data_IF_931811594911
#
_entry.id   IF_931811594911
#
_cell.length_a   1.000
_cell.length_b   1.000
_cell.length_c   1.000
_cell.angle_alpha   90.00
_cell.angle_beta   90.00
_cell.angle_gamma   90.00
#
_symmetry.space_group_name_H-M   'P 1'
#
loop_
_entity.id
_entity.type
_entity.pdbx_description
1 polymer ?
#
# COMPACT_ATOMS: atom_id res chain seq x y z
N UNK A 1 6.44 -1.47 32.91
CA UNK A 1 6.43 -1.64 31.32
C UNK A 1 5.23 -0.87 30.51
N UNK A 2 5.59 0.11 29.48
CA UNK A 2 4.51 0.38 28.47
C UNK A 2 4.29 -0.81 27.81
N UNK A 3 3.15 -1.27 28.21
CA UNK A 3 3.17 -2.84 27.60
C UNK A 3 2.19 -2.71 26.11
N UNK A 4 2.99 -2.05 25.42
CA UNK A 4 1.94 -1.91 23.56
C UNK A 4 2.86 -1.27 23.08
N UNK A 5 2.98 -2.22 22.05
CA UNK A 5 3.70 -2.26 20.60
C UNK A 5 4.22 -0.88 20.30
N UNK A 6 5.17 -0.09 20.08
CA UNK A 6 5.25 1.17 19.87
C UNK A 6 4.89 1.52 18.26
N UNK A 7 5.23 0.51 17.61
CA UNK A 7 5.56 0.20 16.14
C UNK A 7 5.12 -0.74 15.70
N UNK A 8 4.35 -1.25 14.22
CA UNK A 8 4.52 -2.38 13.00
C UNK A 8 4.82 -1.93 12.27
N UNK A 9 5.32 -2.52 11.47
CA UNK A 9 5.96 -2.08 10.14
C UNK A 9 4.72 -3.03 9.08
N UNK A 10 4.06 -1.87 8.30
CA UNK A 10 2.89 -2.59 7.72
C UNK A 10 3.24 -2.49 6.09
N UNK A 11 4.22 -1.72 5.80
CA UNK A 11 5.06 -1.70 4.65
C UNK A 11 6.60 -2.67 4.33
N UNK A 12 6.59 -3.48 4.21
CA UNK A 12 7.55 -4.70 3.73
C UNK A 12 7.70 -4.97 2.28
N UNK A 13 8.67 -5.00 1.67
CA UNK A 13 9.16 -5.37 0.59
C UNK A 13 10.24 -6.94 0.60
N UNK A 14 9.36 -8.31 0.52
CA UNK A 14 10.57 -9.16 0.66
C UNK A 14 10.97 -9.67 -0.93
N UNK A 15 11.92 -10.11 -0.67
CA UNK A 15 12.77 -10.92 -1.66
C UNK A 15 11.92 -10.81 -3.18
N UNK A 16 10.56 -11.81 -2.30
CA UNK A 16 9.46 -11.66 -4.03
C UNK A 16 8.90 -10.49 -4.84
N UNK A 17 9.31 -9.38 -3.81
CA UNK A 17 8.72 -8.24 -5.00
C UNK A 17 10.31 -8.19 -5.79
N UNK A 18 9.95 -8.77 -6.88
CA UNK A 18 11.50 -9.37 -8.08
C UNK A 18 11.76 -7.83 -8.47
N UNK A 19 13.25 -7.81 -8.09
CA UNK A 19 13.84 -6.62 -8.62
C UNK A 19 14.14 -5.15 -7.40
N UNK A 20 13.43 -5.19 -6.56
CA UNK A 20 12.99 -4.16 -5.65
C UNK A 20 13.22 -4.45 -4.03
N UNK A 21 12.50 -5.84 -3.72
CA UNK A 21 13.30 -6.75 -2.57
C UNK A 21 14.61 -7.48 -2.18
N UNK A 22 15.33 -7.28 -1.31
CA UNK A 22 16.43 -7.83 -0.46
C UNK A 22 16.01 -8.79 0.19
N UNK A 23 15.09 -8.51 1.19
CA UNK A 23 15.16 -9.23 2.48
C UNK A 23 13.99 -10.14 2.27
N UNK A 24 14.95 -11.61 2.68
CA UNK A 24 14.63 -13.10 2.47
C UNK A 24 13.45 -12.95 4.30
N UNK A 25 12.38 -13.67 3.10
CA UNK A 25 11.05 -14.03 4.05
C UNK A 25 11.39 -14.62 5.28
N UNK A 26 12.57 -15.53 5.09
CA UNK A 26 13.09 -16.46 6.27
C UNK A 26 13.96 -15.74 7.82
N UNK A 27 14.20 -14.42 7.25
CA UNK A 27 14.94 -13.53 8.26
C UNK A 27 13.70 -12.81 8.99
N UNK A 28 12.38 -12.59 8.43
CA UNK A 28 11.60 -11.42 9.30
C UNK A 28 11.65 -12.14 10.60
N UNK A 29 11.22 -13.50 11.03
CA UNK A 29 10.79 -13.49 12.74
C UNK A 29 12.29 -13.27 13.50
N UNK A 30 13.71 -13.26 12.62
CA UNK A 30 14.85 -12.99 13.46
C UNK A 30 14.44 -11.30 13.86
N UNK A 31 14.16 -10.93 13.24
CA UNK A 31 14.17 -8.93 12.98
C UNK A 31 13.02 -9.33 14.00
N UNK A 32 12.08 -9.53 13.69
CA UNK A 32 10.71 -9.13 14.37
C UNK A 32 11.40 -9.77 16.39
N UNK A 33 11.76 -10.89 16.40
CA UNK A 33 12.17 -10.58 17.97
C UNK A 33 13.48 -9.81 18.77
N UNK A 34 14.17 -9.78 17.72
CA UNK A 34 14.83 -8.49 18.06
C UNK A 34 14.70 -7.09 17.99
N UNK A 35 13.40 -6.88 17.51
CA UNK A 35 13.09 -5.47 17.31
C UNK A 35 11.91 -5.40 18.55
N UNK A 36 11.46 -6.51 19.18
CA UNK A 36 10.20 -6.97 19.67
C UNK A 36 8.82 -6.22 19.20
N UNK A 37 8.73 -6.47 17.91
CA UNK A 37 7.48 -6.51 17.17
C UNK A 37 6.42 -7.35 17.09
N UNK A 38 5.51 -7.27 17.53
CA UNK A 38 4.67 -8.40 17.50
C UNK A 38 3.82 -9.28 16.45
N UNK A 39 4.13 -7.95 15.25
CA UNK A 39 3.51 -8.06 13.99
C UNK A 39 4.16 -7.36 13.00
N UNK A 40 4.31 -8.08 11.98
CA UNK A 40 4.61 -7.63 10.40
C UNK A 40 3.90 -7.67 9.21
N UNK A 41 3.51 -6.82 8.60
CA UNK A 41 3.37 -7.03 7.40
C UNK A 41 4.49 -6.96 6.11
N UNK A 42 3.94 -8.35 5.12
CA UNK A 42 4.64 -8.28 4.10
C UNK A 42 3.95 -7.24 2.63
N UNK A 43 4.03 -6.13 1.77
CA UNK A 43 3.11 -5.86 1.12
C UNK A 43 4.16 -6.05 -0.54
N UNK A 44 4.40 -7.13 -0.99
CA UNK A 44 5.26 -7.33 -2.12
C UNK A 44 4.23 -6.48 -3.53
N UNK A 45 5.39 -6.03 -4.60
CA UNK A 45 4.82 -5.65 -5.25
C UNK A 45 4.29 -6.33 -6.41
N UNK A 46 2.74 -6.37 -6.48
CA UNK A 46 1.50 -6.91 -7.37
C UNK A 46 1.39 -8.94 -7.41
N UNK A 47 2.01 -8.52 -6.18
CA UNK A 47 2.19 -10.11 -6.48
C UNK A 47 2.02 -10.82 -4.90
N UNK A 48 1.85 -12.23 -4.62
CA UNK A 48 1.49 -13.21 -3.36
C UNK A 48 2.38 -13.72 -3.61
N UNK A 49 3.27 -13.70 -3.92
CA UNK A 49 3.99 -15.64 -4.23
C UNK A 49 4.95 -15.61 -3.39
N UNK A 50 5.55 -15.19 -2.16
CA UNK A 50 6.21 -15.04 -0.59
C UNK A 50 4.98 -15.17 0.58
N UNK A 51 3.60 -15.41 0.11
CA UNK A 51 2.74 -15.77 1.49
C UNK A 51 2.34 -16.31 2.06
N UNK A 52 2.57 -17.88 1.58
CA UNK A 52 2.66 -18.69 2.39
C UNK A 52 3.86 -19.00 3.21
N UNK A 53 5.09 -18.90 2.56
CA UNK A 53 6.03 -18.90 3.47
C UNK A 53 6.16 -17.76 4.18
N UNK A 54 5.77 -17.05 3.88
CA UNK A 54 5.98 -15.87 5.08
C UNK A 54 5.03 -16.08 5.91
N UNK A 55 4.06 -16.77 5.96
CA UNK A 55 2.72 -17.00 7.08
C UNK A 55 3.31 -17.80 7.86
N UNK A 56 3.29 -18.74 7.29
CA UNK A 56 3.93 -20.27 8.22
C UNK A 56 5.20 -20.08 9.25
N UNK A 57 6.24 -18.87 8.44
CA UNK A 57 7.31 -18.87 9.16
C UNK A 57 7.26 -17.22 10.15
N UNK A 58 6.32 -16.89 10.24
CA UNK A 58 5.94 -15.80 11.06
C UNK A 58 5.18 -16.72 12.30
N UNK A 59 4.36 -17.72 12.37
CA UNK A 59 3.55 -18.00 12.78
C UNK A 59 4.53 -19.48 14.07
N UNK A 60 5.50 -19.95 13.45
CA UNK A 60 5.92 -20.43 13.80
C UNK A 60 6.88 -19.49 15.02
N UNK A 61 7.38 -18.92 15.34
CA UNK A 61 7.89 -17.56 15.70
C UNK A 61 7.13 -17.05 16.88
N UNK A 62 5.66 -17.20 17.11
CA UNK A 62 4.52 -16.04 17.99
C UNK A 62 4.65 -14.52 16.77
N UNK A 63 5.10 -14.21 15.86
CA UNK A 63 4.74 -13.14 15.18
C UNK A 63 3.56 -13.38 14.17
N UNK A 64 2.77 -12.37 14.59
CA UNK A 64 1.35 -12.21 13.80
C UNK A 64 1.28 -11.65 12.27
N UNK A 65 1.49 -12.71 11.31
CA UNK A 65 1.44 -12.30 9.52
C UNK A 65 0.66 -11.41 9.47
N UNK A 66 0.82 -10.39 9.15
CA UNK A 66 -0.25 -9.63 8.22
C UNK A 66 -0.01 -9.59 6.74
N UNK A 67 -1.33 -9.92 5.92
CA UNK A 67 -1.06 -10.18 4.73
C UNK A 67 -1.59 -9.73 3.90
N UNK A 68 -0.75 -8.65 2.88
CA UNK A 68 -0.45 -7.41 2.45
C UNK A 68 -0.10 -7.70 1.18
N UNK A 69 -0.66 -6.49 -0.11
CA UNK A 69 0.16 -6.60 -1.55
C UNK A 69 -0.11 -4.82 -1.95
N UNK A 70 1.01 -4.85 -2.33
CA UNK A 70 1.32 -3.68 -3.04
C UNK A 70 0.53 -3.40 -4.89
N UNK A 71 -0.57 -2.88 -4.79
CA UNK A 71 -1.27 -3.26 -6.10
C UNK A 71 -1.27 -1.77 -7.03
N UNK A 72 -0.82 -1.97 -8.36
CA UNK A 72 -0.72 -0.61 -8.95
C UNK A 72 -2.39 -0.84 -9.56
N UNK A 73 -2.68 0.79 -9.14
CA UNK A 73 -4.22 0.71 -9.57
C UNK A 73 -4.08 2.15 -10.86
N UNK A 74 -4.63 2.24 -11.84
CA UNK A 74 -5.10 3.17 -12.65
C UNK A 74 -6.17 4.86 -12.16
N UNK A 75 -5.74 5.76 -11.99
CA UNK A 75 -6.03 7.10 -11.57
C UNK A 75 -6.47 8.01 -11.91
N UNK A 76 -6.01 8.49 -13.10
CA UNK A 76 -6.37 9.17 -14.02
C UNK A 76 -6.29 9.02 -15.80
N UNK A 77 -7.11 9.71 -16.20
CA UNK A 77 -6.51 9.36 -17.81
C UNK A 77 -5.90 10.26 -18.42
N UNK A 78 -4.65 9.84 -19.18
CA UNK A 78 -4.48 10.54 -20.03
C UNK A 78 -5.31 12.25 -20.99
N UNK A 79 -4.78 12.67 -21.42
CA UNK A 79 -5.61 13.96 -22.26
C UNK A 79 -5.09 13.12 -23.59
N UNK A 80 -5.55 13.07 -24.51
CA UNK A 80 -5.54 13.14 -26.40
C UNK A 80 -3.94 13.82 -26.46
N UNK A 81 -3.20 12.77 -27.02
CA UNK A 81 -1.52 13.35 -27.70
C UNK A 81 -0.34 13.46 -26.15
N UNK A 82 -0.90 12.78 -24.76
CA UNK A 82 -0.29 12.82 -24.15
C UNK A 82 0.67 11.80 -23.67
N UNK A 83 1.50 11.35 -23.04
CA UNK A 83 1.86 9.97 -22.77
C UNK A 83 0.81 9.10 -21.70
N UNK A 84 0.57 7.81 -21.53
CA UNK A 84 -0.09 7.38 -20.60
C UNK A 84 0.10 7.90 -18.98
N UNK A 85 -0.53 8.05 -18.26
CA UNK A 85 -0.11 8.08 -16.81
C UNK A 85 0.00 6.64 -16.43
N UNK A 86 0.98 6.62 -15.69
CA UNK A 86 1.38 5.10 -15.15
C UNK A 86 0.80 4.75 -14.14
N UNK A 87 0.17 3.78 -13.76
CA UNK A 87 -0.76 3.39 -12.46
C UNK A 87 0.60 3.38 -11.25
N UNK A 88 -0.55 3.85 -10.24
CA UNK A 88 0.31 4.00 -9.05
C UNK A 88 -0.38 2.65 -8.22
N UNK A 89 1.10 3.01 -6.94
CA UNK A 89 0.09 1.64 -5.93
C UNK A 89 -0.47 2.36 -4.89
N UNK A 90 -1.42 1.29 -4.45
CA UNK A 90 -2.09 0.90 -2.98
C UNK A 90 -1.59 0.30 -2.16
N UNK A 91 -1.45 -0.09 -0.91
CA UNK A 91 -1.20 -0.97 0.21
C UNK A 91 -2.31 -1.33 0.52
N UNK A 92 -2.81 -3.09 -0.13
CA UNK A 92 -3.86 -2.95 0.81
C UNK A 92 -3.96 -4.99 1.32
N UNK A 93 -4.60 -5.01 2.60
CA UNK A 93 -4.53 -6.17 3.55
C UNK A 93 -5.56 -6.93 3.35
N UNK A 94 -5.52 -8.16 3.61
CA UNK A 94 -6.48 -8.49 4.38
C UNK A 94 -7.17 -8.74 5.69
N UNK A 95 -8.68 -8.17 6.08
CA UNK A 95 -8.80 -8.11 7.27
C UNK A 95 -9.44 -9.40 8.01
N UNK A 96 -9.87 -10.22 6.67
CA UNK A 96 -10.35 -11.65 7.03
C UNK A 96 -10.04 -12.34 5.95
N UNK A 97 -10.95 -13.70 6.14
CA UNK A 97 -10.89 -14.25 4.76
C UNK A 97 -11.66 -14.23 3.52
N UNK A 98 -12.27 -12.64 3.59
CA UNK A 98 -12.98 -12.55 2.04
C UNK A 98 -12.23 -11.71 1.29
N UNK A 99 -11.11 -10.60 2.30
CA UNK A 99 -10.20 -10.02 2.08
C UNK A 99 -9.32 -10.83 1.51
N UNK A 100 -8.52 -11.66 2.37
CA UNK A 100 -7.67 -12.92 1.48
C UNK A 100 -8.16 -13.33 0.05
N UNK A 101 -9.31 -13.91 -0.31
CA UNK A 101 -10.15 -14.16 -1.38
C UNK A 101 -9.95 -12.86 -2.63
N UNK A 102 -10.04 -11.60 -2.18
CA UNK A 102 -10.33 -10.42 -3.23
C UNK A 102 -8.68 -10.19 -3.11
N UNK A 103 -8.31 -10.39 -2.61
CA UNK A 103 -6.70 -9.78 -2.55
C UNK A 103 -5.64 -10.74 -3.49
N UNK A 104 -6.22 -12.22 -3.59
CA UNK A 104 -5.46 -13.20 -4.48
C UNK A 104 -6.17 -13.06 -6.15
N UNK A 105 -7.40 -12.67 -5.99
CA UNK A 105 -7.88 -12.83 -7.24
C UNK A 105 -7.72 -11.28 -8.01
N UNK A 106 -7.37 -10.01 -7.19
CA UNK A 106 -6.99 -8.90 -7.82
C UNK A 106 -6.00 -8.95 -8.14
N UNK A 107 -4.81 -9.43 -7.69
CA UNK A 107 -3.48 -9.64 -7.82
C UNK A 107 -3.31 -10.76 -9.22
N UNK A 108 -4.20 -11.57 -9.48
CA UNK A 108 -4.25 -12.32 -10.27
C UNK A 108 -4.93 -11.21 -11.93
N UNK A 109 -6.01 -10.71 -11.73
CA UNK A 109 -6.44 -9.79 -12.70
C UNK A 109 -5.67 -9.03 -13.04
N UNK A 110 -4.94 -8.38 -12.19
CA UNK A 110 -3.91 -7.48 -12.35
C UNK A 110 -2.49 -7.91 -13.47
N UNK A 111 -2.15 -9.43 -13.83
CA UNK A 111 -1.77 -9.66 -14.61
C UNK A 111 -2.43 -10.49 -16.11
N UNK A 112 -3.34 -10.79 -15.68
CA UNK A 112 -4.49 -11.26 -16.82
C UNK A 112 -5.22 -10.52 -17.64
N UNK A 113 -5.57 -9.21 -16.73
CA UNK A 113 -6.27 -8.21 -17.68
C UNK A 113 -5.70 -7.16 -18.28
N UNK A 114 -4.49 -7.30 -17.84
CA UNK A 114 -3.61 -5.96 -18.36
C UNK A 114 -2.86 -6.89 -19.72
N UNK A 115 -2.51 -5.58 -20.71
CA UNK A 115 -1.41 -5.63 -21.86
C UNK A 115 -0.23 -6.23 -21.01
N UNK A 116 0.63 -7.44 -21.99
CA UNK A 116 1.67 -7.38 -21.69
C UNK A 116 2.71 -6.51 -21.44
N UNK A 117 1.96 -5.66 -21.98
CA UNK A 117 3.55 -4.32 -22.34
C UNK A 117 3.42 -3.21 -21.25
N UNK A 118 2.48 -3.18 -20.36
CA UNK A 118 2.22 -2.15 -19.51
C UNK A 118 2.51 -3.18 -18.28
N UNK A 119 2.98 -2.16 -17.17
CA UNK A 119 2.75 -2.33 -15.81
C UNK A 119 1.75 -3.17 -15.44
N UNK A 120 1.45 -4.49 -14.93
CA UNK A 120 0.60 -5.14 -13.91
C UNK A 120 -0.31 -4.03 -13.09
N UNK A 121 -2.02 -4.15 -13.47
CA UNK A 121 -2.36 -2.92 -12.68
C UNK A 121 -3.66 -3.19 -12.99
N UNK A 122 -4.32 -2.75 -11.92
CA UNK A 122 -6.27 -3.06 -11.90
C UNK A 122 -6.75 -1.44 -11.96
N UNK A 123 -7.44 -1.57 -12.67
CA UNK A 123 -8.72 -0.04 -12.52
C UNK A 123 -9.11 -0.04 -11.20
N UNK A 124 -9.67 1.07 -10.68
CA UNK A 124 -10.73 1.89 -9.70
C UNK A 124 -11.79 0.53 -9.68
N UNK A 125 -12.66 0.57 -10.58
CA UNK A 125 -13.31 -0.05 -10.88
C UNK A 125 -13.52 -1.62 -10.32
N UNK A 126 -12.78 -1.98 -10.84
CA UNK A 126 -11.91 -3.72 -10.46
C UNK A 126 -11.99 -3.45 -9.32
N UNK A 127 -11.20 -2.93 -8.52
CA UNK A 127 -11.15 -2.64 -7.22
C UNK A 127 -12.33 -2.57 -6.64
N UNK A 128 -13.05 -1.71 -6.96
CA UNK A 128 -14.17 -1.52 -6.05
C UNK A 128 -15.03 -2.69 -5.59
N UNK A 129 -15.15 -3.28 -7.02
CA UNK A 129 -15.59 -4.99 -6.72
C UNK A 129 -15.18 -6.06 -5.98
N UNK A 130 -14.30 -6.05 -5.57
CA UNK A 130 -13.27 -6.68 -4.81
C UNK A 130 -12.95 -6.22 -3.71
N UNK A 131 -13.05 -4.80 -3.19
CA UNK A 131 -13.08 -4.24 -1.60
C UNK A 131 -13.66 -4.70 -0.39
N UNK A 132 -14.26 -5.81 -0.07
CA UNK A 132 -14.71 -6.18 0.73
C UNK A 132 -13.80 -6.83 1.37
N UNK A 133 -14.00 -6.91 2.82
CA UNK A 133 -13.20 -7.42 3.74
C UNK A 133 -11.27 -7.03 3.35
N UNK A 134 -11.19 -6.05 2.65
CA UNK A 134 -9.67 -5.40 2.66
C UNK A 134 -9.66 -4.05 3.36
N UNK A 135 -8.30 -3.95 3.98
CA UNK A 135 -7.79 -2.56 4.33
C UNK A 135 -6.91 -2.02 3.39
N UNK A 136 -7.11 -0.69 3.24
CA UNK A 136 -6.41 0.57 2.25
C UNK A 136 -5.59 1.57 2.87
N UNK A 137 -3.96 1.63 2.11
CA UNK A 137 -3.28 2.50 2.85
C UNK A 137 -3.20 3.27 1.16
N UNK A 138 -3.22 4.52 1.28
CA UNK A 138 -3.13 5.56 0.02
C UNK A 138 -1.81 5.42 -0.74
N UNK A 139 -0.66 4.51 -0.38
CA UNK A 139 0.13 4.79 -1.07
C UNK A 139 1.32 5.37 -0.91
N UNK A 140 1.51 6.33 0.06
CA UNK A 140 2.29 7.42 0.43
C UNK A 140 2.47 8.40 -1.09
N UNK A 141 3.75 8.75 -0.65
CA UNK A 141 3.92 9.86 -1.61
C UNK A 141 4.15 8.99 -3.08
N UNK A 142 4.06 7.95 -3.25
CA UNK A 142 3.92 6.96 -4.65
C UNK A 142 2.88 6.94 -5.04
N UNK A 143 1.45 6.63 -4.10
CA UNK A 143 0.53 6.62 -4.49
C UNK A 143 -0.47 7.83 -5.08
N UNK A 144 -1.49 6.82 -5.86
CA UNK A 144 -2.47 8.12 -6.69
C UNK A 144 -2.78 9.23 -6.51
N UNK A 145 -2.88 9.49 -4.91
CA UNK A 145 -3.30 10.50 -4.16
C UNK A 145 -2.46 11.75 -4.42
N UNK A 146 -1.13 11.11 -3.86
CA UNK A 146 -0.27 11.93 -3.80
C UNK A 146 1.16 12.18 -5.21
N UNK A 147 0.14 11.20 -6.09
CA UNK A 147 0.48 11.64 -7.70
C UNK A 147 0.13 12.59 -8.15
N UNK A 148 -0.94 13.05 -8.01
CA UNK A 148 -2.48 14.12 -8.41
C UNK A 148 -2.30 15.30 -6.90
N UNK A 149 -1.66 15.08 -6.10
CA UNK A 149 -0.96 16.36 -5.76
C UNK A 149 0.15 17.06 -5.88
N UNK A 150 1.21 16.46 -5.87
CA UNK A 150 2.38 16.67 -6.86
C UNK A 150 2.25 17.29 -8.22
N UNK A 151 1.11 16.90 -8.92
CA UNK A 151 1.03 17.38 -10.32
C UNK A 151 -0.21 18.38 -10.08
N UNK A 152 -0.36 19.28 -9.04
CA UNK A 152 -1.02 20.33 -8.52
C UNK A 152 -2.70 20.12 -9.28
N UNK A 153 -3.05 18.53 -8.86
CA UNK A 153 -4.55 18.39 -9.28
C UNK A 153 -5.24 18.00 -8.25
N UNK A 154 -5.29 19.15 -7.00
CA UNK A 154 -6.01 19.08 -5.70
C UNK A 154 -7.56 18.38 -5.72
N UNK A 155 -8.12 19.33 -6.91
CA UNK A 155 -9.86 18.50 -6.58
C UNK A 155 -9.87 17.19 -7.08
N UNK A 156 -9.17 16.82 -7.84
CA UNK A 156 -9.14 14.96 -8.24
C UNK A 156 -8.42 14.24 -7.18
N UNK A 157 -7.49 14.93 -6.69
CA UNK A 157 -6.91 14.07 -5.17
C UNK A 157 -7.99 14.09 -4.37
N UNK A 158 -9.25 15.22 -4.10
CA UNK A 158 -10.18 15.02 -3.26
C UNK A 158 -11.02 14.21 -3.79
N UNK A 159 -11.42 13.99 -4.81
CA UNK A 159 -12.55 13.04 -5.53
C UNK A 159 -12.03 11.67 -5.72
N UNK A 160 -10.74 11.74 -5.74
CA UNK A 160 -10.40 10.21 -5.24
C UNK A 160 -10.46 9.40 -4.13
N UNK A 161 -10.03 10.30 -3.26
CA UNK A 161 -10.05 10.73 -1.78
C UNK A 161 -11.02 10.17 -1.13
N UNK A 162 -12.33 10.49 -1.47
CA UNK A 162 -13.67 10.31 -1.65
C UNK A 162 -14.07 8.70 -1.85
N UNK A 163 -13.90 8.57 -3.53
CA UNK A 163 -14.02 7.63 -4.10
C UNK A 163 -13.26 6.56 -3.12
N UNK A 164 -12.41 6.44 -2.75
CA UNK A 164 -11.83 5.50 -2.03
C UNK A 164 -12.11 4.79 -0.68
N UNK A 165 -12.27 6.42 0.10
CA UNK A 165 -13.32 6.20 2.05
C UNK A 165 -14.69 5.64 1.60
N UNK A 166 -15.65 5.70 0.53
CA UNK A 166 -17.03 5.29 0.05
C UNK A 166 -16.07 3.47 -0.06
N UNK A 167 -15.97 3.46 -1.04
CA UNK A 167 -14.53 1.46 -1.20
C UNK A 167 -14.09 0.92 -0.01
N UNK A 168 -13.99 1.63 1.03
CA UNK A 168 -13.13 1.53 1.98
C UNK A 168 -13.84 1.66 3.62
N UNK A 169 -14.88 1.77 3.89
CA UNK A 169 -15.98 2.74 5.05
C UNK A 169 -14.75 2.02 6.09
N UNK A 170 -14.42 3.00 7.10
CA UNK A 170 -13.84 2.81 7.93
C UNK A 170 -12.48 1.78 7.98
N UNK A 171 -11.85 2.21 6.53
CA UNK A 171 -11.16 0.97 6.11
C UNK A 171 -9.76 1.32 5.14
N UNK A 172 -10.25 2.65 5.05
CA UNK A 172 -9.45 3.86 4.54
C UNK A 172 -8.24 4.33 5.66
N UNK A 173 -7.11 4.33 5.00
CA UNK A 173 -6.16 5.40 6.03
C UNK A 173 -5.36 6.07 4.79
N UNK A 174 -4.61 7.73 5.60
CA UNK A 174 -3.64 8.26 4.68
C UNK A 174 -2.86 7.95 5.20
N UNK A 175 -1.49 7.36 4.15
CA UNK A 175 -0.33 6.55 4.42
C UNK A 175 0.90 8.00 4.46
N UNK A 176 1.35 8.05 5.52
CA UNK A 176 2.55 9.06 5.20
C UNK A 176 4.23 8.17 5.57
N UNK A 177 4.87 8.53 4.67
CA UNK A 177 6.07 7.76 4.68
C UNK A 177 7.24 9.18 4.66
N UNK A 178 8.62 8.81 5.28
CA UNK A 178 9.55 10.08 5.66
C UNK A 178 10.80 9.13 5.37
N UNK A 179 11.21 9.47 3.92
CA UNK A 179 12.79 8.82 3.52
C UNK A 179 13.87 9.73 3.67
N UNK A 180 13.74 11.02 4.17
CA UNK A 180 14.78 12.10 4.36
C UNK A 180 16.25 10.87 4.74
N UNK A 181 17.21 11.27 3.87
CA UNK A 181 18.77 10.91 4.47
C UNK A 181 19.44 12.15 4.28
N UNK A 182 20.67 12.20 5.17
CA UNK A 182 21.82 12.70 5.31
C UNK A 182 21.28 14.59 5.28
N UNK A 183 19.83 14.87 5.82
CA UNK A 183 19.33 16.73 4.79
C UNK A 183 17.97 16.05 5.84
N UNK A 184 16.96 16.78 5.05
CA UNK A 184 15.34 17.20 5.41
C UNK A 184 14.97 15.84 5.59
N UNK A 185 13.73 15.84 7.05
CA UNK A 185 13.32 14.53 6.75
C UNK A 185 12.62 13.85 5.45
N UNK A 186 12.10 14.59 4.92
CA UNK A 186 11.16 14.23 3.68
C UNK A 186 12.41 14.54 2.18
N UNK A 187 12.12 13.53 1.39
CA UNK A 187 12.09 13.52 -0.02
C UNK A 187 11.33 14.61 -0.39
N UNK A 188 11.84 14.83 -2.23
CA UNK A 188 11.26 16.47 -2.34
C UNK A 188 9.50 15.86 -2.80
N UNK A 189 9.16 14.12 -3.36
CA UNK A 189 7.96 13.86 -3.83
C UNK A 189 7.18 13.91 -2.26
N UNK A 190 7.71 13.21 -1.03
CA UNK A 190 6.81 13.65 0.26
C UNK A 190 6.65 15.06 0.52
N UNK A 191 8.00 15.65 0.56
CA UNK A 191 7.31 17.57 0.30
C UNK A 191 6.84 18.11 -0.14
N UNK A 192 6.26 17.79 -1.36
CA UNK A 192 5.77 18.18 -2.63
C UNK A 192 4.16 17.43 -2.09
N UNK A 193 4.06 16.37 -0.97
CA UNK A 193 2.72 15.93 -0.80
C UNK A 193 1.71 15.59 -0.07
N UNK A 194 2.93 15.65 1.34
CA UNK A 194 2.70 15.34 2.89
C UNK A 194 1.74 16.04 2.96
N UNK A 195 1.53 17.74 3.28
CA UNK A 195 0.87 18.30 3.97
C UNK A 195 -0.71 18.73 3.25
N UNK A 196 -0.39 18.49 2.24
CA UNK A 196 -1.93 17.98 1.73
C UNK A 196 -2.92 16.55 1.42
N UNK A 197 -1.78 16.07 1.81
CA UNK A 197 -2.52 14.33 1.80
C UNK A 197 -2.43 14.60 3.31
N UNK A 198 -2.51 15.39 4.76
CA UNK A 198 -2.70 15.52 5.86
C UNK A 198 -3.74 16.26 5.94
N UNK A 199 -3.78 17.32 5.35
CA UNK A 199 -5.16 18.59 5.17
C UNK A 199 -6.31 17.19 4.31
N UNK A 200 -5.64 16.49 3.33
CA UNK A 200 -7.42 15.93 2.93
C UNK A 200 -7.69 15.24 4.08
N UNK A 201 -6.52 14.21 4.79
CA UNK A 201 -7.05 13.56 5.92
C UNK A 201 -8.12 13.71 6.65
N UNK A 202 -7.73 15.21 6.83
CA UNK A 202 -8.48 15.89 8.38
C UNK A 202 -10.01 16.20 8.00
N UNK A 203 -9.92 16.61 6.69
CA UNK A 203 -11.42 17.27 6.08
C UNK A 203 -12.21 15.86 5.73
N UNK A 204 -11.72 15.03 5.83
CA UNK A 204 -12.61 13.61 5.47
C UNK A 204 -12.36 13.04 6.76
N UNK A 205 -11.78 13.03 7.95
CA UNK A 205 -12.36 12.36 9.12
C UNK A 205 -11.79 11.14 9.12
N UNK A 206 -10.43 10.88 8.27
CA UNK A 206 -9.75 9.94 7.82
C UNK A 206 -8.27 9.54 8.65
N UNK A 207 -8.10 8.45 9.08
CA UNK A 207 -7.22 8.04 9.86
C UNK A 207 -5.99 8.23 9.29
N UNK A 208 -4.76 8.89 10.13
CA UNK A 208 -3.18 8.41 9.24
C UNK A 208 -2.60 7.12 10.03
N UNK A 209 -1.84 6.51 9.16
CA UNK A 209 -0.82 5.72 9.89
C UNK A 209 0.94 6.05 8.73
N UNK A 210 1.73 5.82 9.70
CA UNK A 210 2.91 5.69 9.35
C UNK A 210 3.43 4.55 8.97
N UNK A 211 3.88 4.59 8.08
CA UNK A 211 4.89 3.79 7.31
C UNK A 211 6.36 4.09 6.61
N UNK A 212 7.21 3.12 6.55
CA UNK A 212 8.69 3.10 6.15
C UNK A 212 8.18 2.63 4.45
#
# INVERSE_FOLDING_TARGET
MTDSPSFIHLRVHSAYSLKEGALHVKNLPGLCEKLDFPAIAVTDTNNLFGGLEFSENCAKFGVQPIMGLQLAVTYADSAPGEKPIDPAPLALYAQNQAGWLNLMALSSSAFLDTDTTQLPHVTLDALATRSDGLICLTGGASGPVAKLLQANRRPAADALTQRLAAMFPNRLYVEVQRHGSGGPLRTPPEEASEPSLIDIAYSLDLPLVATN
#
